data_IF_151084095779
#
_entry.id   IF_151084095779
#
_cell.length_a   1.000
_cell.length_b   1.000
_cell.length_c   1.000
_cell.angle_alpha   90.00
_cell.angle_beta   90.00
_cell.angle_gamma   90.00
#
_symmetry.space_group_name_H-M   'P 1'
#
loop_
_entity.id
_entity.type
_entity.pdbx_description
1 polymer ?
#
# COMPACT_ATOMS: atom_id res chain seq x y z
N UNK A 1 5.47 -13.06 -42.17
CA UNK A 1 4.61 -11.70 -42.10
C UNK A 1 3.07 -12.02 -41.93
N UNK A 2 2.33 -12.32 -40.43
CA UNK A 2 1.15 -12.58 -40.34
C UNK A 2 0.05 -11.40 -40.28
N UNK A 3 -0.50 -10.85 -40.84
CA UNK A 3 -1.12 -9.41 -40.60
C UNK A 3 -2.59 -9.79 -39.28
N UNK A 4 -2.86 -9.64 -38.72
CA UNK A 4 -4.04 -10.04 -38.32
C UNK A 4 -5.40 -8.66 -37.83
N UNK A 5 -6.38 -8.14 -38.38
CA UNK A 5 -6.94 -7.40 -38.60
C UNK A 5 -8.19 -7.25 -37.82
N UNK A 6 -8.10 -7.46 -36.74
CA UNK A 6 -8.75 -7.07 -35.30
C UNK A 6 -9.61 -5.78 -35.58
N UNK A 7 -10.93 -5.56 -35.90
CA UNK A 7 -12.09 -4.14 -35.71
C UNK A 7 -12.22 -4.16 -34.22
N UNK A 8 -11.71 -2.71 -33.72
CA UNK A 8 -12.67 -2.93 -32.27
C UNK A 8 -12.97 -1.05 -32.52
N UNK A 9 -14.24 -1.13 -32.13
CA UNK A 9 -15.14 -0.05 -32.63
C UNK A 9 -14.98 0.92 -31.34
N UNK A 10 -14.63 2.51 -31.61
CA UNK A 10 -14.16 2.94 -30.31
C UNK A 10 -15.07 4.60 -30.56
N UNK A 11 -16.06 4.65 -29.47
CA UNK A 11 -16.60 6.16 -29.90
C UNK A 11 -15.46 7.30 -29.27
N UNK A 12 -16.51 7.91 -30.60
CA UNK A 12 -15.43 9.42 -30.86
C UNK A 12 -15.38 10.10 -29.57
N UNK A 13 -14.25 10.47 -29.85
CA UNK A 13 -13.71 11.49 -28.16
C UNK A 13 -13.01 10.18 -27.37
N UNK A 14 -12.92 8.81 -27.56
CA UNK A 14 -11.79 8.40 -26.65
C UNK A 14 -10.31 8.16 -27.09
N UNK A 15 -9.30 8.66 -26.38
CA UNK A 15 -8.06 8.34 -26.74
C UNK A 15 -7.80 6.94 -26.75
N UNK A 16 -7.58 5.55 -27.36
CA UNK A 16 -7.53 4.07 -27.06
C UNK A 16 -5.72 4.51 -26.78
N UNK A 17 -5.77 3.77 -24.86
CA UNK A 17 -4.83 3.10 -24.23
C UNK A 17 -3.92 2.04 -24.79
N UNK A 18 -3.27 2.38 -25.75
CA UNK A 18 -2.47 1.03 -26.23
C UNK A 18 -1.39 0.54 -25.41
N UNK A 19 -1.68 -0.38 -24.53
CA UNK A 19 -0.79 -1.12 -23.36
C UNK A 19 0.07 -1.64 -23.84
N UNK A 20 0.52 -2.23 -25.35
CA UNK A 20 1.72 -2.94 -25.52
C UNK A 20 2.80 -1.97 -25.93
N UNK A 21 4.22 -2.43 -24.89
CA UNK A 21 5.03 -2.24 -25.72
C UNK A 21 5.96 -2.58 -26.87
N UNK A 22 6.32 -1.76 -27.96
CA UNK A 22 7.05 -2.55 -29.57
C UNK A 22 8.37 -3.25 -28.71
N UNK A 23 8.44 -4.45 -29.11
CA UNK A 23 9.46 -5.77 -28.65
C UNK A 23 8.45 -6.77 -27.55
N UNK A 24 8.01 -6.35 -26.91
CA UNK A 24 6.95 -6.98 -25.84
C UNK A 24 6.64 -8.40 -26.81
N UNK A 25 6.68 -9.70 -25.77
CA UNK A 25 6.32 -10.97 -26.35
C UNK A 25 4.50 -11.30 -26.85
N UNK A 26 4.37 -11.69 -27.88
CA UNK A 26 2.78 -12.58 -28.12
C UNK A 26 2.64 -13.84 -27.27
N UNK A 27 1.50 -13.65 -26.54
CA UNK A 27 1.06 -14.36 -25.82
C UNK A 27 0.51 -15.86 -26.82
N UNK A 28 0.89 -17.06 -26.17
CA UNK A 28 1.43 -18.12 -26.39
C UNK A 28 1.78 -18.09 -28.21
N UNK A 29 3.05 -17.49 -28.26
CA UNK A 29 4.33 -17.44 -29.57
C UNK A 29 5.63 -17.15 -28.42
N UNK A 30 6.06 -18.27 -28.41
CA UNK A 30 7.30 -17.47 -27.29
C UNK A 30 8.81 -17.02 -27.92
N UNK A 31 8.33 -17.07 -29.76
CA UNK A 31 9.30 -16.46 -30.70
C UNK A 31 8.88 -15.58 -31.60
N UNK A 32 7.84 -14.65 -31.14
CA UNK A 32 7.22 -13.43 -32.03
C UNK A 32 7.03 -12.31 -31.02
N UNK A 33 7.48 -11.46 -31.23
CA UNK A 33 7.53 -9.90 -30.73
C UNK A 33 6.65 -9.04 -31.68
N UNK A 34 5.68 -7.84 -30.53
CA UNK A 34 5.14 -6.93 -30.95
C UNK A 34 6.21 -5.82 -32.12
N UNK A 35 5.86 -5.37 -33.48
CA UNK A 35 6.74 -5.03 -34.23
C UNK A 35 6.50 -3.20 -34.55
N UNK A 36 5.11 -3.41 -34.47
CA UNK A 36 4.31 -2.39 -35.17
C UNK A 36 3.33 -1.51 -34.08
N UNK A 37 3.36 -0.02 -34.48
CA UNK A 37 2.87 1.09 -34.29
C UNK A 37 1.17 0.98 -34.66
N UNK A 38 0.58 2.08 -34.42
CA UNK A 38 -0.69 2.44 -34.45
C UNK A 38 -0.70 3.48 -35.77
N UNK A 39 -1.77 3.14 -36.66
CA UNK A 39 -2.15 4.52 -37.47
C UNK A 39 -3.26 4.38 -37.36
N UNK A 40 -3.79 5.84 -37.00
CA UNK A 40 -5.19 6.55 -36.18
C UNK A 40 -5.07 7.40 -37.51
N UNK A 41 -6.54 7.28 -37.95
CA UNK A 41 -6.72 8.55 -38.86
C UNK A 41 -7.73 8.80 -37.96
N UNK A 42 -8.13 10.44 -38.25
CA UNK A 42 -9.39 10.73 -37.39
C UNK A 42 -10.13 10.62 -38.19
N UNK A 43 -11.30 9.39 -38.18
CA UNK A 43 -12.52 9.11 -39.26
C UNK A 43 -13.24 8.19 -38.02
N UNK A 44 -14.77 7.91 -38.13
CA UNK A 44 -15.58 7.08 -37.35
C UNK A 44 -15.44 5.53 -37.83
N UNK A 45 -14.21 5.61 -38.32
CA UNK A 45 -13.69 3.78 -37.79
C UNK A 45 -12.27 3.62 -37.51
N UNK A 46 -11.85 3.56 -36.62
CA UNK A 46 -9.75 3.45 -36.20
C UNK A 46 -10.03 2.20 -36.39
N UNK A 47 -9.10 1.56 -37.51
CA UNK A 47 -8.25 0.23 -37.45
C UNK A 47 -7.59 -0.14 -36.74
N UNK A 48 -7.38 -0.91 -36.49
CA UNK A 48 -5.86 -1.07 -35.38
C UNK A 48 -5.43 -2.02 -35.75
N UNK A 49 -3.64 -1.74 -36.82
CA UNK A 49 -3.50 -2.85 -37.27
C UNK A 49 -2.66 -3.19 -36.78
N UNK A 50 -2.10 -4.70 -36.04
CA UNK A 50 -0.91 -5.32 -35.15
C UNK A 50 -0.13 -5.73 -36.32
N UNK A 51 0.71 -5.75 -36.59
CA UNK A 51 2.06 -6.56 -37.03
C UNK A 51 3.21 -7.03 -36.26
N UNK A 52 3.22 -8.41 -36.12
CA UNK A 52 3.99 -9.09 -35.82
C UNK A 52 5.48 -10.12 -35.93
N UNK A 53 6.79 -9.81 -36.09
CA UNK A 53 7.61 -10.88 -37.04
C UNK A 53 8.04 -11.81 -35.87
N UNK A 54 7.97 -13.03 -36.71
CA UNK A 54 8.50 -14.09 -36.51
C UNK A 54 9.96 -14.43 -35.92
N UNK A 55 11.22 -14.26 -35.15
CA UNK A 55 12.22 -14.64 -34.82
C UNK A 55 12.68 -16.14 -35.34
N UNK A 56 13.03 -16.56 -36.63
CA UNK A 56 13.48 -17.10 -37.17
C UNK A 56 15.01 -17.40 -36.73
N UNK A 57 15.01 -18.29 -35.61
CA UNK A 57 16.60 -19.02 -34.99
C UNK A 57 16.71 -18.98 -36.18
N UNK A 58 18.41 -18.96 -36.50
CA UNK A 58 19.43 -19.43 -37.81
C UNK A 58 19.46 -20.66 -37.22
N UNK A 59 19.35 -21.74 -37.98
CA UNK A 59 19.71 -22.91 -38.67
C UNK A 59 21.15 -22.93 -38.08
N UNK A 60 21.70 -23.94 -36.73
CA UNK A 60 23.34 -24.12 -37.43
C UNK A 60 24.12 -24.75 -38.16
N UNK A 61 24.89 -23.93 -38.65
CA UNK A 61 25.59 -24.27 -40.30
C UNK A 61 26.91 -25.73 -39.41
N UNK A 62 26.23 -26.90 -40.06
CA UNK A 62 27.90 -27.96 -39.71
C UNK A 62 29.04 -27.10 -39.67
N UNK A 63 29.82 -27.54 -38.58
CA UNK A 63 31.21 -26.88 -38.14
C UNK A 63 31.97 -27.87 -38.72
N UNK A 64 32.73 -28.11 -39.65
CA UNK A 64 33.21 -29.15 -39.79
C UNK A 64 34.57 -29.38 -39.04
N UNK A 65 34.89 -30.83 -38.27
CA UNK A 65 35.27 -32.01 -37.69
C UNK A 65 36.49 -31.17 -37.95
N UNK A 66 37.72 -31.11 -36.43
CA UNK A 66 39.09 -30.98 -36.21
C UNK A 66 39.31 -31.68 -35.92
N UNK A 67 40.46 -32.17 -36.06
CA UNK A 67 41.11 -33.12 -35.88
C UNK A 67 41.58 -32.90 -33.97
N UNK A 68 41.83 -33.96 -32.86
CA UNK A 68 42.32 -33.58 -31.87
C UNK A 68 43.30 -33.46 -31.80
N UNK A 69 43.98 -32.29 -30.96
CA UNK A 69 45.34 -31.60 -30.73
C UNK A 69 45.30 -32.29 -28.91
N UNK A 70 46.59 -32.73 -28.74
CA UNK A 70 47.12 -33.46 -27.38
C UNK A 70 47.12 -32.63 -26.52
N UNK A 71 45.87 -33.08 -25.18
CA UNK A 71 45.46 -32.67 -24.16
C UNK A 71 46.93 -31.83 -23.57
N UNK A 72 46.76 -30.86 -22.89
CA UNK A 72 47.39 -29.97 -21.53
C UNK A 72 46.56 -30.25 -20.49
N UNK A 73 47.52 -30.59 -19.51
CA UNK A 73 47.41 -31.13 -17.89
C UNK A 73 46.42 -29.71 -17.21
N UNK A 74 45.26 -30.25 -17.10
CA UNK A 74 44.37 -29.20 -16.62
C UNK A 74 44.92 -28.57 -15.67
N UNK A 75 45.18 -27.36 -15.40
CA UNK A 75 45.44 -26.24 -14.39
C UNK A 75 43.85 -26.37 -13.22
N UNK A 76 44.85 -26.29 -12.01
CA UNK A 76 43.18 -26.68 -10.99
C UNK A 76 42.76 -25.37 -11.54
N UNK A 77 41.22 -26.02 -12.12
CA UNK A 77 39.96 -24.87 -11.67
C UNK A 77 39.64 -24.14 -10.26
N UNK A 78 40.50 -23.15 -10.08
CA UNK A 78 39.59 -22.45 -8.87
C UNK A 78 37.73 -22.45 -8.43
N UNK A 79 37.34 -23.44 -8.08
CA UNK A 79 36.18 -23.58 -7.94
C UNK A 79 35.17 -22.00 -7.63
N UNK A 80 34.62 -21.73 -7.97
CA UNK A 80 34.04 -20.24 -8.09
C UNK A 80 33.30 -20.41 -6.42
N UNK A 81 33.54 -19.67 -5.27
CA UNK A 81 33.48 -19.31 -4.27
C UNK A 81 31.76 -18.83 -4.45
N UNK A 82 30.50 -19.25 -4.18
CA UNK A 82 29.27 -19.29 -4.36
C UNK A 82 29.14 -18.01 -3.75
N UNK A 83 29.10 -17.01 -5.09
CA UNK A 83 28.30 -15.84 -4.96
C UNK A 83 27.42 -16.05 -3.98
N UNK A 84 27.26 -15.47 -2.51
CA UNK A 84 25.57 -14.70 -2.01
C UNK A 84 24.99 -14.39 -3.38
N UNK A 85 23.86 -14.82 -3.31
CA UNK A 85 22.82 -14.53 -3.92
C UNK A 85 22.34 -13.35 -3.50
N UNK A 86 22.10 -12.12 -3.93
CA UNK A 86 21.50 -11.18 -3.72
C UNK A 86 20.38 -11.37 -3.59
N UNK A 87 19.27 -11.41 -2.05
CA UNK A 87 17.99 -11.56 -2.38
C UNK A 87 17.16 -10.68 -3.44
N UNK A 88 16.12 -11.56 -4.36
CA UNK A 88 15.70 -10.94 -5.12
C UNK A 88 14.83 -10.36 -4.63
N UNK A 89 14.73 -9.07 -3.93
CA UNK A 89 13.60 -8.71 -3.37
C UNK A 89 13.49 -7.37 -2.56
N UNK A 90 12.89 -6.24 -2.76
CA UNK A 90 13.09 -4.88 -1.96
C UNK A 90 13.71 -5.04 -0.93
N UNK A 91 14.82 -4.01 -0.20
CA UNK A 91 15.53 -4.63 0.49
C UNK A 91 14.81 -3.62 2.23
N UNK A 92 13.69 -2.97 1.55
CA UNK A 92 13.07 -2.15 3.07
C UNK A 92 12.22 -3.52 3.52
N UNK A 93 11.18 -4.24 2.68
CA UNK A 93 10.38 -5.35 2.94
C UNK A 93 11.21 -6.50 3.46
N UNK A 94 12.19 -7.28 2.98
CA UNK A 94 13.35 -7.54 3.37
C UNK A 94 13.74 -7.89 4.75
N UNK A 95 14.09 -6.32 5.42
CA UNK A 95 14.31 -5.99 6.10
C UNK A 95 13.28 -5.94 7.45
N UNK A 96 11.73 -5.97 6.42
CA UNK A 96 10.60 -6.05 7.65
C UNK A 96 10.29 -7.08 8.13
N UNK A 97 10.46 -8.07 6.81
CA UNK A 97 10.09 -9.84 7.04
C UNK A 97 10.85 -10.32 8.12
N UNK A 98 12.28 -10.00 7.97
CA UNK A 98 13.40 -10.58 8.88
C UNK A 98 12.59 -10.04 10.21
N UNK A 99 12.06 -8.79 10.39
CA UNK A 99 11.99 -8.10 11.46
C UNK A 99 10.76 -8.94 12.52
N UNK A 100 10.04 -9.48 11.70
CA UNK A 100 8.13 -9.94 11.84
C UNK A 100 8.87 -11.50 12.32
N UNK A 101 9.85 -11.98 11.75
CA UNK A 101 10.68 -13.43 12.19
C UNK A 101 11.50 -13.31 13.82
N UNK A 102 12.22 -12.36 13.83
CA UNK A 102 13.46 -12.17 14.94
C UNK A 102 12.10 -11.58 16.34
N UNK A 103 10.65 -11.05 16.18
CA UNK A 103 9.32 -10.71 16.75
C UNK A 103 9.10 -12.04 17.08
N UNK A 104 9.24 -13.33 16.45
CA UNK A 104 8.47 -14.34 16.65
C UNK A 104 7.40 -14.48 16.06
N UNK A 105 6.91 -14.04 14.96
CA UNK A 105 5.91 -13.56 14.30
C UNK A 105 6.09 -15.05 13.03
N UNK A 106 5.13 -15.65 12.31
CA UNK A 106 5.65 -16.85 10.70
C UNK A 106 4.77 -15.83 10.13
N UNK A 107 5.28 -16.08 8.92
CA UNK A 107 4.80 -15.84 7.82
C UNK A 107 4.70 -16.67 6.63
N UNK A 108 3.83 -17.22 5.83
CA UNK A 108 3.79 -17.86 4.89
C UNK A 108 4.63 -17.14 3.65
N UNK A 109 5.24 -18.21 2.54
CA UNK A 109 5.66 -17.68 1.27
C UNK A 109 5.17 -16.49 1.00
N UNK A 110 3.46 -16.87 0.60
CA UNK A 110 2.36 -15.65 -0.07
C UNK A 110 2.57 -14.62 0.44
N UNK A 111 2.49 -14.41 2.04
CA UNK A 111 2.14 -13.66 2.73
C UNK A 111 3.59 -12.65 2.61
N UNK A 112 4.75 -13.19 2.34
CA UNK A 112 6.41 -12.36 2.57
C UNK A 112 5.87 -11.71 1.11
N UNK A 113 5.50 -12.65 0.07
CA UNK A 113 5.75 -12.27 -1.51
C UNK A 113 4.17 -10.23 -1.28
N UNK A 114 3.51 -10.78 -0.60
CA UNK A 114 2.48 -9.65 -0.43
C UNK A 114 2.97 -8.43 0.25
N UNK A 115 4.07 -8.76 1.05
CA UNK A 115 4.60 -7.95 1.91
C UNK A 115 5.76 -6.97 0.77
N UNK A 116 6.66 -7.38 -0.16
CA UNK A 116 7.14 -7.74 -0.85
C UNK A 116 6.67 -6.38 -2.60
N UNK A 117 5.30 -7.25 -2.58
CA UNK A 117 4.73 -6.71 -3.71
C UNK A 117 3.92 -4.94 -3.50
N UNK A 118 3.80 -5.14 -2.00
CA UNK A 118 3.02 -3.93 -1.10
C UNK A 118 4.50 -2.68 -1.37
N UNK A 119 5.39 -3.19 -1.01
CA UNK A 119 6.28 -2.68 -0.62
C UNK A 119 7.14 -1.87 -2.39
N UNK A 120 7.38 -2.49 -3.25
CA UNK A 120 7.65 -2.19 -4.50
C UNK A 120 6.40 -1.10 -4.68
N UNK A 121 5.43 -1.37 -4.68
CA UNK A 121 3.91 -1.43 -5.79
C UNK A 121 4.02 0.77 -4.68
N UNK A 122 4.22 0.65 -3.40
CA UNK A 122 4.07 1.79 -2.69
C UNK A 122 5.34 2.74 -3.36
N UNK A 123 6.62 2.32 -3.04
CA UNK A 123 7.66 2.84 -3.85
C UNK A 123 7.08 3.63 -5.70
N UNK A 124 7.33 2.50 -6.15
CA UNK A 124 6.77 3.06 -8.10
C UNK A 124 5.62 3.88 -8.01
N UNK A 125 4.68 3.99 -7.68
CA UNK A 125 3.85 5.09 -6.96
C UNK A 125 4.10 6.45 -6.21
N UNK A 126 5.55 6.50 -5.62
CA UNK A 126 5.95 7.70 -4.43
C UNK A 126 5.38 7.79 -3.74
N UNK A 127 4.12 7.01 -3.09
CA UNK A 127 3.78 6.58 -1.90
C UNK A 127 4.77 6.80 -0.95
N UNK A 128 5.43 5.57 -0.68
CA UNK A 128 6.44 5.36 0.44
C UNK A 128 7.32 6.38 1.20
N UNK A 129 7.52 7.20 -0.23
CA UNK A 129 8.32 8.59 0.98
C UNK A 129 7.07 9.60 1.23
N UNK A 130 6.25 9.45 1.52
CA UNK A 130 5.29 10.34 1.85
C UNK A 130 4.85 9.45 3.54
N UNK A 131 5.01 8.54 3.76
CA UNK A 131 4.94 7.80 5.03
C UNK A 131 5.64 8.10 5.86
N UNK A 132 5.18 8.56 7.07
CA UNK A 132 5.80 8.68 8.25
C UNK A 132 6.00 7.55 9.13
N UNK A 133 4.82 6.76 9.10
CA UNK A 133 4.78 5.59 9.84
C UNK A 133 4.20 4.50 9.02
N UNK A 134 3.69 3.36 9.80
CA UNK A 134 3.01 2.23 8.71
C UNK A 134 2.92 0.71 9.68
N UNK A 135 2.16 0.25 9.91
CA UNK A 135 1.95 -0.87 10.51
C UNK A 135 0.65 -1.59 9.40
N UNK A 136 1.57 -3.54 9.81
CA UNK A 136 0.84 -4.07 8.35
C UNK A 136 0.07 -5.30 9.39
N UNK A 137 0.35 -5.25 10.74
CA UNK A 137 -0.20 -6.17 11.44
C UNK A 137 0.25 -8.21 10.80
N UNK A 138 1.09 -8.39 10.58
CA UNK A 138 1.15 -9.89 9.99
C UNK A 138 2.16 -10.13 11.29
N UNK A 139 2.68 -11.58 11.14
CA UNK A 139 2.66 -12.60 12.22
C UNK A 139 1.99 -13.04 12.98
N UNK A 140 1.20 -12.57 13.33
CA UNK A 140 0.07 -13.12 14.14
C UNK A 140 0.14 -12.97 15.74
N UNK A 141 0.86 -12.48 16.42
CA UNK A 141 1.37 -11.86 17.82
C UNK A 141 1.90 -10.61 17.92
N UNK A 142 1.62 -10.13 19.21
CA UNK A 142 1.68 -8.87 19.83
C UNK A 142 2.79 -8.27 19.15
N UNK A 143 4.13 -8.56 19.48
CA UNK A 143 5.41 -8.05 19.38
C UNK A 143 5.90 -8.22 17.23
N UNK A 144 5.55 -8.71 16.67
CA UNK A 144 4.69 -8.83 14.82
C UNK A 144 4.26 -7.91 14.90
N UNK A 145 3.04 -7.49 15.05
CA UNK A 145 2.11 -6.52 15.25
C UNK A 145 2.77 -5.22 15.58
N UNK A 146 3.50 -5.24 16.46
CA UNK A 146 4.15 -4.05 16.49
C UNK A 146 5.28 -3.00 16.02
N UNK A 147 5.95 -3.93 15.17
CA UNK A 147 6.49 -3.13 14.21
C UNK A 147 6.08 -2.14 12.89
N UNK A 148 7.13 -0.89 13.07
CA UNK A 148 7.01 -0.05 11.95
C UNK A 148 7.33 -0.50 10.83
N UNK A 149 6.61 -0.72 10.23
CA UNK A 149 6.77 -1.49 8.95
C UNK A 149 7.89 -0.85 7.74
N UNK A 150 8.12 0.67 7.93
CA UNK A 150 9.57 1.26 7.40
C UNK A 150 10.61 1.30 8.29
N UNK A 151 10.96 0.56 9.36
CA UNK A 151 12.07 0.53 9.65
C UNK A 151 12.46 1.25 10.89
N UNK A 152 12.01 2.49 11.60
CA UNK A 152 12.11 3.24 12.28
C UNK A 152 11.17 2.52 13.44
N UNK A 153 12.67 1.88 14.70
CA UNK A 153 11.97 1.55 15.90
C UNK A 153 11.61 2.61 16.68
N UNK A 154 11.48 3.42 16.47
CA UNK A 154 10.81 4.47 17.88
C UNK A 154 9.22 4.54 17.05
N UNK A 155 8.33 3.80 16.21
CA UNK A 155 7.23 3.96 15.88
C UNK A 155 6.79 2.27 15.97
N UNK A 156 7.92 1.58 16.89
CA UNK A 156 7.05 0.16 17.21
C UNK A 156 5.60 0.59 18.07
N UNK A 157 4.59 -0.32 18.22
CA UNK A 157 3.74 0.29 19.04
C UNK A 157 3.73 -0.60 20.28
N UNK A 158 3.85 0.38 21.60
CA UNK A 158 3.38 -0.20 22.50
C UNK A 158 2.25 -0.87 23.30
N UNK A 159 2.08 -1.63 23.29
CA UNK A 159 0.65 -2.37 23.34
C UNK A 159 0.06 -2.32 24.74
N UNK A 160 -1.25 -1.79 25.25
CA UNK A 160 -2.10 -1.42 26.79
C UNK A 160 -2.93 -2.18 26.39
N UNK A 161 -3.41 -2.71 27.95
CA UNK A 161 -4.71 -3.27 27.45
C UNK A 161 -5.09 -4.83 27.39
N UNK A 162 -6.62 -5.06 27.27
CA UNK A 162 -6.89 -6.09 26.34
C UNK A 162 -6.95 -6.05 24.33
N UNK A 163 -6.02 -6.62 23.90
CA UNK A 163 -5.67 -6.67 22.56
C UNK A 163 -5.82 -8.66 22.26
N UNK A 164 -6.32 -8.57 21.25
CA UNK A 164 -5.98 -10.16 20.58
C UNK A 164 -5.51 -9.73 19.34
N UNK A 165 -4.23 -10.78 18.72
CA UNK A 165 -3.29 -10.57 17.81
C UNK A 165 -3.74 -12.40 17.40
N UNK A 166 -3.65 -12.05 15.93
CA UNK A 166 -4.21 -12.97 14.97
C UNK A 166 -3.46 -13.12 13.30
N UNK A 167 -3.03 -14.04 12.95
CA UNK A 167 -2.06 -14.20 11.66
C UNK A 167 -3.58 -13.54 10.34
N UNK A 168 -5.07 -13.94 10.88
CA UNK A 168 -6.23 -13.71 9.83
C UNK A 168 -7.12 -12.81 10.14
N UNK A 169 -6.96 -12.38 11.90
CA UNK A 169 -7.87 -10.87 11.92
C UNK A 169 -6.79 -9.76 12.26
N UNK A 170 -5.42 -9.92 12.19
CA UNK A 170 -4.62 -8.23 12.53
C UNK A 170 -5.14 -8.43 14.01
N UNK A 171 -4.63 -7.30 14.32
CA UNK A 171 -5.06 -6.47 15.86
C UNK A 171 -6.43 -6.51 16.41
N UNK A 172 -7.00 -7.04 17.19
CA UNK A 172 -8.24 -6.75 17.74
C UNK A 172 -8.52 -6.23 19.24
N UNK A 173 -8.62 -4.76 19.07
CA UNK A 173 -8.78 -4.61 20.50
C UNK A 173 -10.22 -4.63 21.26
N UNK A 174 -10.49 -5.02 22.79
CA UNK A 174 -11.82 -5.44 23.10
C UNK A 174 -13.09 -4.12 23.87
N UNK A 175 -12.81 -2.80 23.43
CA UNK A 175 -13.34 -2.08 23.16
C UNK A 175 -13.54 -1.46 24.61
N UNK A 176 -12.80 -1.41 25.69
CA UNK A 176 -12.89 -0.98 26.81
C UNK A 176 -10.98 -0.77 27.65
N UNK A 177 -10.64 -1.34 27.18
CA UNK A 177 -9.44 -0.80 27.79
C UNK A 177 -8.02 -1.15 26.52
N UNK A 178 -7.95 -1.62 25.87
CA UNK A 178 -7.33 -1.81 24.67
C UNK A 178 -6.98 -0.78 23.45
N UNK A 179 -5.42 -1.00 23.44
CA UNK A 179 -5.00 0.08 22.55
C UNK A 179 -3.73 0.23 22.32
N UNK A 180 -2.96 0.53 21.33
CA UNK A 180 -1.48 0.93 21.11
C UNK A 180 -0.79 2.14 20.60
N UNK A 181 0.36 2.58 21.48
CA UNK A 181 0.91 3.68 21.67
C UNK A 181 2.05 3.74 20.51
N UNK A 182 1.18 4.71 19.42
CA UNK A 182 2.62 4.17 17.89
C UNK A 182 4.22 5.00 18.37
N UNK A 183 3.97 5.67 19.60
CA UNK A 183 5.27 7.06 19.15
C UNK A 183 5.24 8.20 18.12
N UNK A 184 4.42 7.72 17.70
CA UNK A 184 4.15 8.81 16.40
C UNK A 184 3.62 10.21 16.62
N UNK A 185 4.41 11.50 17.26
CA UNK A 185 3.72 12.86 17.69
C UNK A 185 3.93 13.72 16.34
N UNK A 186 2.64 13.65 15.52
CA UNK A 186 2.49 14.48 14.22
C UNK A 186 3.03 15.74 14.36
N UNK A 187 3.11 16.84 15.67
CA UNK A 187 4.08 18.06 15.38
C UNK A 187 5.20 17.87 15.17
N UNK A 188 5.86 16.57 16.05
CA UNK A 188 7.58 16.31 15.91
C UNK A 188 7.54 16.22 14.44
N UNK A 189 6.82 14.91 14.54
CA UNK A 189 6.62 14.25 12.56
C UNK A 189 6.73 14.59 11.28
N UNK A 190 5.89 15.59 11.57
CA UNK A 190 5.33 16.34 10.13
C UNK A 190 5.28 17.34 10.23
N UNK A 191 5.07 18.19 11.28
CA UNK A 191 5.55 19.56 11.60
C UNK A 191 4.73 20.56 12.52
N UNK A 192 4.79 21.82 12.97
CA UNK A 192 4.73 22.62 13.35
C UNK A 192 3.46 23.62 12.92
N UNK A 193 3.28 23.81 11.38
CA UNK A 193 2.76 24.92 11.20
C UNK A 193 0.88 24.39 11.14
N UNK A 194 0.22 25.72 11.50
CA UNK A 194 -0.76 26.16 11.10
C UNK A 194 -1.39 24.98 9.90
N UNK A 195 -2.68 24.46 9.86
CA UNK A 195 -2.81 23.83 8.65
C UNK A 195 -2.26 22.89 8.26
N UNK A 196 -0.47 21.97 8.96
CA UNK A 196 -0.18 21.48 8.24
C UNK A 196 -1.05 20.22 7.79
N UNK A 197 -0.35 20.32 6.49
CA UNK A 197 -0.61 18.98 5.74
C UNK A 197 -0.34 17.80 6.06
N UNK A 198 -1.40 16.54 5.72
CA UNK A 198 -0.98 15.58 6.45
C UNK A 198 -2.01 14.08 6.51
N UNK A 199 -1.82 13.07 6.41
CA UNK A 199 -2.71 11.95 6.33
C UNK A 199 -2.73 10.91 7.58
N UNK A 200 -3.77 10.18 7.95
CA UNK A 200 -4.08 9.33 8.48
C UNK A 200 -4.71 8.25 7.56
N UNK A 201 -4.45 7.05 7.74
CA UNK A 201 -5.11 5.69 6.90
C UNK A 201 -5.38 4.56 7.79
N UNK A 202 -6.31 3.83 7.86
CA UNK A 202 -6.60 2.74 8.18
C UNK A 202 -7.51 1.44 7.41
N UNK A 203 -7.26 0.43 7.74
CA UNK A 203 -7.82 -0.90 7.10
C UNK A 203 -8.42 -1.17 8.30
N UNK A 204 -9.89 -1.27 8.37
CA UNK A 204 -10.06 -2.36 9.21
C UNK A 204 -11.38 -3.38 8.76
N UNK A 205 -11.60 -4.69 9.57
CA UNK A 205 -12.34 -5.22 9.50
C UNK A 205 -13.12 -5.35 10.70
N UNK A 206 -14.28 -5.87 10.21
CA UNK A 206 -15.70 -5.98 11.60
C UNK A 206 -15.24 -5.93 12.48
N UNK A 207 -16.32 -4.85 13.36
CA UNK A 207 -16.63 -5.18 14.38
C UNK A 207 -18.54 -4.10 14.43
N UNK A 208 -19.24 -4.37 15.19
CA UNK A 208 -20.36 -3.35 15.22
C UNK A 208 -20.16 -2.42 16.11
N UNK A 209 -19.54 -2.19 17.29
CA UNK A 209 -19.41 -1.29 17.98
C UNK A 209 -18.63 0.19 17.69
N UNK A 210 -18.61 1.22 18.94
CA UNK A 210 -18.39 2.56 18.41
C UNK A 210 -16.69 2.92 18.83
N UNK A 211 -16.21 3.35 18.13
CA UNK A 211 -14.29 3.57 18.38
C UNK A 211 -13.76 4.24 17.95
N UNK A 212 -13.13 4.67 18.23
CA UNK A 212 -11.50 5.45 16.90
C UNK A 212 -10.68 4.70 16.94
N UNK A 213 -10.68 4.11 15.36
CA UNK A 213 -9.15 3.45 14.84
C UNK A 213 -7.99 3.76 15.67
N UNK A 214 -7.73 5.26 15.03
CA UNK A 214 -6.43 6.06 15.17
C UNK A 214 -6.84 7.13 15.67
N UNK A 215 -6.21 7.80 16.42
CA UNK A 215 -5.75 9.58 16.19
C UNK A 215 -5.19 10.08 17.92
N UNK A 216 -5.59 11.19 17.76
CA UNK A 216 -5.28 11.51 18.59
C UNK A 216 -6.02 12.87 19.61
N UNK A 217 -6.14 13.70 20.52
CA UNK A 217 -6.67 14.75 20.99
C UNK A 217 -5.78 14.94 21.94
N UNK A 218 -5.39 16.73 21.90
CA UNK A 218 -4.02 17.88 22.25
C UNK A 218 -5.54 19.10 22.88
N UNK A 219 -4.54 19.51 23.72
CA UNK A 219 -5.41 20.45 23.94
C UNK A 219 -6.55 20.95 24.81
N UNK A 220 -7.42 19.48 25.48
CA UNK A 220 -8.11 19.54 26.33
C UNK A 220 -9.34 19.03 25.41
N UNK A 221 -8.69 18.18 23.94
CA UNK A 221 -10.04 17.88 22.86
C UNK A 221 -10.28 18.66 22.09
N UNK A 222 -9.39 20.12 21.72
CA UNK A 222 -9.83 21.12 20.99
C UNK A 222 -9.48 20.81 20.14
N UNK A 223 -8.32 20.21 19.63
CA UNK A 223 -7.08 19.59 18.43
C UNK A 223 -6.98 18.49 18.57
N UNK A 224 -7.79 17.65 17.70
CA UNK A 224 -8.09 16.41 17.08
C UNK A 224 -8.03 15.91 15.22
N UNK A 225 -7.29 14.89 15.93
CA UNK A 225 -6.25 13.88 14.77
C UNK A 225 -7.45 12.32 15.27
N UNK A 226 -8.45 12.13 14.02
CA UNK A 226 -8.74 10.85 14.18
C UNK A 226 -9.57 10.42 13.21
N UNK A 227 -9.42 9.00 13.26
CA UNK A 227 -10.29 8.08 12.31
C UNK A 227 -11.41 7.36 12.80
N UNK A 228 -12.64 7.63 13.20
CA UNK A 228 -13.46 6.28 13.38
C UNK A 228 -14.53 5.84 12.19
N UNK A 229 -14.20 4.77 11.87
CA UNK A 229 -15.31 3.90 10.64
C UNK A 229 -16.57 4.22 10.81
N UNK A 230 -16.88 4.12 12.87
CA UNK A 230 -18.08 3.59 13.07
C UNK A 230 -18.22 4.32 14.37
N UNK A 231 -18.43 5.65 14.92
CA UNK A 231 -18.71 6.64 16.08
C UNK A 231 -20.06 6.75 16.63
N UNK A 232 -20.93 6.41 17.45
CA UNK A 232 -22.17 6.71 17.46
C UNK A 232 -23.01 6.66 16.32
N UNK A 233 -23.07 5.35 15.76
CA UNK A 233 -23.74 4.91 14.64
C UNK A 233 -23.51 5.10 13.21
N UNK A 234 -22.30 6.52 13.11
CA UNK A 234 -21.89 7.19 11.62
C UNK A 234 -20.19 7.05 12.09
N UNK A 235 -19.55 7.36 10.41
CA UNK A 235 -18.53 7.59 10.48
C UNK A 235 -18.20 9.14 10.94
N UNK A 236 -17.00 9.08 11.88
CA UNK A 236 -16.77 10.57 12.17
C UNK A 236 -15.15 10.86 11.66
N UNK A 237 -14.77 11.54 10.82
CA UNK A 237 -12.81 12.05 10.20
C UNK A 237 -12.50 13.33 10.82
N UNK A 238 -11.84 13.60 11.05
CA UNK A 238 -10.89 14.72 10.97
C UNK A 238 -9.41 14.82 11.56
N UNK A 239 -8.77 15.65 10.88
CA UNK A 239 -7.61 16.24 11.26
C UNK A 239 -7.56 17.95 11.80
N UNK A 240 -7.57 17.96 12.90
CA UNK A 240 -7.40 19.63 13.31
C UNK A 240 -8.25 20.04 14.19
N UNK A 241 -9.08 21.50 13.99
CA UNK A 241 -10.05 21.52 14.82
C UNK A 241 -11.50 22.45 14.45
N UNK A 242 -11.27 21.64 13.03
CA UNK A 242 -13.03 22.35 12.80
C UNK A 242 -13.39 21.22 12.77
N UNK A 243 -14.59 21.24 12.12
CA UNK A 243 -15.73 20.17 12.32
C UNK A 243 -15.56 18.59 11.89
N UNK A 244 -16.23 17.21 12.81
CA UNK A 244 -16.07 15.81 12.14
C UNK A 244 -16.75 15.97 11.10
N UNK A 245 -15.98 15.55 9.58
CA UNK A 245 -16.72 14.89 8.74
C UNK A 245 -17.25 13.90 9.12
N UNK A 246 -19.23 13.74 8.25
CA UNK A 246 -19.87 12.67 8.50
C UNK A 246 -21.02 12.47 7.97
N UNK A 247 -21.66 11.60 7.59
CA UNK A 247 -23.25 11.79 7.59
C UNK A 247 -22.79 10.86 5.56
N UNK A 248 -21.78 10.32 5.49
CA UNK A 248 -21.67 9.46 4.21
C UNK A 248 -21.73 8.20 4.43
N UNK A 249 -22.67 7.87 5.21
CA UNK A 249 -23.27 6.03 5.26
C UNK A 249 -21.76 5.93 5.91
N UNK A 250 -21.35 4.59 6.78
CA UNK A 250 -20.83 3.94 7.48
C UNK A 250 -19.87 3.31 6.97
N UNK A 251 -18.57 3.40 7.26
CA UNK A 251 -17.31 2.91 6.29
C UNK A 251 -16.44 1.51 7.42
N UNK A 252 -17.61 0.88 8.03
CA UNK A 252 -16.54 -0.67 8.16
C UNK A 252 -16.15 -1.25 7.08
N UNK A 253 -15.09 -2.19 7.82
CA UNK A 253 -14.97 -2.87 6.78
C UNK A 253 -13.95 -2.35 5.42
N UNK A 254 -13.31 -1.68 5.27
CA UNK A 254 -12.78 -0.90 4.55
C UNK A 254 -11.51 -0.11 4.69
N UNK A 255 -10.67 0.24 3.65
CA UNK A 255 -9.73 0.91 4.10
C UNK A 255 -10.14 2.34 3.69
N UNK A 256 -9.88 3.61 4.58
CA UNK A 256 -10.38 5.01 4.64
C UNK A 256 -8.89 5.60 4.81
N UNK A 257 -9.12 6.98 4.19
CA UNK A 257 -7.89 7.55 4.19
C UNK A 257 -8.61 8.78 4.49
N UNK A 258 -8.17 9.96 5.50
CA UNK A 258 -8.60 11.23 6.08
C UNK A 258 -7.15 11.89 5.51
N UNK A 259 -7.14 12.69 4.97
CA UNK A 259 -6.19 13.60 4.55
C UNK A 259 -6.33 15.06 4.43
N UNK A 260 -5.15 16.27 5.06
CA UNK A 260 -5.82 17.72 4.94
C UNK A 260 -4.60 17.66 4.19
N UNK A 261 -5.11 18.88 2.99
CA UNK A 261 -4.21 19.66 2.33
C UNK A 261 -3.51 21.20 2.90
N UNK A 262 -4.42 21.38 3.73
CA UNK A 262 -3.97 22.98 4.16
C UNK A 262 -4.81 23.57 5.20
N UNK A 263 -5.28 24.95 5.49
CA UNK A 263 -6.01 25.23 6.10
C UNK A 263 -7.40 25.57 6.17
N UNK A 264 -7.94 25.52 4.60
CA UNK A 264 -9.38 24.89 4.50
C UNK A 264 -9.90 23.84 3.76
N UNK A 265 -8.91 22.68 4.00
CA UNK A 265 -9.42 21.91 2.92
C UNK A 265 -9.35 20.81 3.75
N UNK A 266 -9.58 19.43 4.08
CA UNK A 266 -9.87 17.93 4.44
C UNK A 266 -10.86 16.81 3.45
N UNK A 267 -10.51 16.23 3.49
CA UNK A 267 -11.12 14.79 2.16
C UNK A 267 -11.14 13.74 3.00
N UNK A 268 -11.77 12.99 2.72
CA UNK A 268 -11.98 11.42 2.86
C UNK A 268 -12.32 11.00 1.94
N UNK A 269 -11.22 9.87 1.81
CA UNK A 269 -11.15 8.62 0.80
C UNK A 269 -11.56 7.19 1.36
N UNK A 270 -12.85 6.18 0.75
CA UNK A 270 -12.66 5.30 1.60
C UNK A 270 -12.99 4.77 0.19
N UNK A 271 -12.59 3.39 -0.13
CA UNK A 271 -12.53 2.35 -1.40
C UNK A 271 -12.23 3.11 -1.87
N UNK A 272 -11.22 3.41 -2.45
CA UNK A 272 -10.71 4.54 -3.61
C UNK A 272 -11.53 5.65 -4.03
N UNK A 273 -12.85 5.91 -3.53
CA UNK A 273 -13.36 7.32 -3.58
C UNK A 273 -13.52 8.07 -2.65
N UNK A 274 -13.73 9.03 -3.45
CA UNK A 274 -13.85 10.72 -2.26
C UNK A 274 -15.00 10.50 -1.38
N UNK A 275 -15.44 10.57 -0.92
CA UNK A 275 -16.88 9.65 0.06
C UNK A 275 -17.48 11.23 0.53
N UNK A 276 -16.31 12.43 1.36
CA UNK A 276 -16.55 13.06 1.88
C UNK A 276 -15.14 14.46 1.40
N UNK A 277 -15.89 15.93 2.06
CA UNK A 277 -14.91 16.69 2.20
C UNK A 277 -15.36 18.14 3.06
N UNK A 278 -14.20 18.85 3.62
CA UNK A 278 -14.49 19.58 4.18
C UNK A 278 -13.67 21.28 4.54
N UNK A 279 -14.39 22.15 3.71
CA UNK A 279 -13.84 23.34 3.09
C UNK A 279 -14.04 24.81 4.60
N UNK A 280 -13.97 24.30 6.00
CA UNK A 280 -13.84 25.16 6.98
C UNK A 280 -12.40 25.49 7.10
N UNK A 281 -12.01 26.81 7.54
CA UNK A 281 -10.82 27.33 7.76
C UNK A 281 -10.72 26.40 8.93
N UNK A 282 -9.40 25.61 9.10
CA UNK A 282 -8.38 25.57 10.24
C UNK A 282 -7.25 26.11 10.64
N UNK A 283 -7.49 26.67 11.78
CA UNK A 283 -5.80 27.44 12.27
C UNK A 283 -4.94 26.54 13.15
N UNK A 284 -5.26 25.13 13.60
CA UNK A 284 -5.18 24.63 14.24
C UNK A 284 -3.60 23.89 13.91
N UNK A 285 -2.53 23.81 14.50
CA UNK A 285 -1.24 23.13 14.09
C UNK A 285 -1.65 21.48 14.31
N UNK A 286 -1.15 20.37 14.50
CA UNK A 286 -1.37 18.92 14.07
C UNK A 286 -1.35 18.94 16.10
N UNK A 287 -1.83 17.76 16.61
CA UNK A 287 -1.62 17.12 17.94
C UNK A 287 -0.29 17.33 18.28
N UNK A 288 0.10 17.81 19.95
CA UNK A 288 1.63 17.96 20.32
C UNK A 288 1.39 16.47 20.96
N UNK A 289 0.86 15.31 20.78
CA UNK A 289 0.74 13.92 21.85
C UNK A 289 0.62 12.76 20.22
N UNK A 290 1.12 11.92 20.81
CA UNK A 290 1.33 10.45 20.12
C UNK A 290 -0.11 10.09 19.45
N UNK A 291 0.13 9.84 18.28
CA UNK A 291 -1.17 8.99 17.65
C UNK A 291 -0.95 7.50 18.50
N UNK A 292 -2.46 7.51 19.35
CA UNK A 292 -2.76 5.89 19.26
C UNK A 292 -3.49 5.37 18.08
N UNK A 293 -3.39 3.73 18.34
CA UNK A 293 -4.42 2.86 17.61
C UNK A 293 -5.49 1.94 18.60
N UNK A 294 -6.67 1.77 17.81
CA UNK A 294 -7.34 1.25 18.77
C UNK A 294 -8.65 2.33 19.86
N UNK A 295 -7.68 3.34 19.55
CA UNK A 295 -8.31 5.08 20.39
C UNK A 295 -7.87 6.24 19.82
N UNK A 296 -8.10 7.24 20.22
CA UNK A 296 -7.40 8.29 19.86
C UNK A 296 -7.10 8.62 21.84
N UNK A 297 -5.54 9.03 21.72
CA UNK A 297 -4.84 9.72 22.73
C UNK A 297 -5.72 10.96 23.18
N UNK A 298 -5.64 10.42 24.62
CA UNK A 298 -5.95 11.83 25.27
C UNK A 298 -8.11 11.82 24.96
N UNK A 299 -8.61 10.58 24.90
CA UNK A 299 -9.80 10.32 24.83
C UNK A 299 -10.33 9.03 24.89
N UNK A 300 -11.69 8.28 25.47
CA UNK A 300 -12.03 7.51 26.06
C UNK A 300 -12.93 6.29 24.72
N UNK A 301 -12.76 6.63 23.66
CA UNK A 301 -13.21 5.82 22.65
C UNK A 301 -12.65 4.59 22.57
N UNK A 302 -12.42 3.75 22.50
CA UNK A 302 -12.11 2.47 22.54
C UNK A 302 -12.73 1.97 21.46
N UNK A 303 -11.86 1.60 20.16
CA UNK A 303 -12.21 0.29 19.67
C UNK A 303 -12.40 -0.81 20.00
N UNK A 304 -12.83 -2.04 19.04
CA UNK A 304 -13.16 -2.92 19.42
C UNK A 304 -12.84 -3.92 17.90
N UNK A 305 -12.60 -2.70 17.04
CA UNK A 305 -12.58 -3.62 15.46
C UNK A 305 -11.43 -4.52 14.89
N UNK A 306 -11.34 -4.68 13.86
CA UNK A 306 -9.80 -5.53 13.79
C UNK A 306 -9.05 -4.38 13.03
N UNK A 307 -7.85 -3.83 13.60
CA UNK A 307 -6.81 -3.42 12.72
C UNK A 307 -6.06 -4.16 12.45
N UNK A 308 -6.02 -3.60 10.49
CA UNK A 308 -5.44 -4.74 9.43
C UNK A 308 -4.20 -3.78 8.75
N UNK A 309 -4.67 -2.58 8.64
CA UNK A 309 -3.48 -1.89 8.46
C UNK A 309 -3.31 -0.56 9.30
N UNK A 310 -2.60 0.23 9.31
CA UNK A 310 -2.61 2.03 9.37
C UNK A 310 -1.40 2.43 9.24
N UNK A 311 -1.51 3.61 8.95
CA UNK A 311 -0.30 5.02 8.41
C UNK A 311 -0.29 5.74 8.62
N UNK A 312 0.38 7.20 8.97
CA UNK A 312 0.29 8.07 8.97
C UNK A 312 1.53 9.05 8.45
N UNK A 313 1.33 10.05 7.68
CA UNK A 313 2.34 11.08 7.04
C UNK A 313 2.28 12.00 6.75
N UNK A 314 3.11 12.63 5.37
CA UNK A 314 2.80 13.75 4.72
C UNK A 314 0.78 13.28 3.86
N UNK A 315 0.78 14.44 3.42
CA UNK A 315 -0.31 14.93 2.61
C UNK A 315 -0.25 14.00 1.16
N UNK A 316 -1.38 13.37 1.12
CA UNK A 316 -1.39 12.23 -0.30
C UNK A 316 -2.25 13.10 -1.35
N UNK A 317 -1.83 13.08 -2.60
CA UNK A 317 -2.85 13.58 -3.71
C UNK A 317 -3.92 12.62 -3.87
N UNK A 318 -5.09 13.15 -4.96
CA UNK A 318 -5.81 12.14 -5.10
C UNK A 318 -5.39 11.16 -5.84
N UNK A 319 -4.69 11.60 -6.95
CA UNK A 319 -3.87 9.78 -7.16
C UNK A 319 -3.27 9.08 -6.45
N UNK A 320 -3.16 9.78 -5.14
CA UNK A 320 -1.81 9.04 -4.67
C UNK A 320 -2.86 8.06 -3.33
N UNK A 321 -4.15 8.49 -2.88
CA UNK A 321 -5.16 7.92 -2.31
C UNK A 321 -5.40 6.77 -3.13
N UNK A 322 -6.16 7.03 -4.25
CA UNK A 322 -6.28 5.53 -5.18
C UNK A 322 -5.64 5.07 -5.06
N UNK A 323 -4.10 5.16 -5.49
CA UNK A 323 -3.20 4.50 -6.06
C UNK A 323 -2.73 3.71 -4.39
N UNK A 324 -3.11 4.12 -3.21
CA UNK A 324 -3.00 3.45 -1.72
C UNK A 324 -3.47 2.40 -1.50
N UNK A 325 -5.05 2.76 -1.72
CA UNK A 325 -6.12 1.72 -2.03
C UNK A 325 -6.15 0.85 -2.74
N UNK A 326 -5.68 0.62 -3.43
CA UNK A 326 -5.38 -0.29 -4.94
C UNK A 326 -3.88 -1.35 -3.89
N UNK A 327 -3.04 -0.72 -3.95
CA UNK A 327 -2.30 -1.69 -3.25
C UNK A 327 -2.38 -2.13 -1.80
N UNK A 328 -3.28 -1.39 -0.80
CA UNK A 328 -3.52 -1.86 0.68
C UNK A 328 -4.50 -2.92 0.36
N UNK A 329 -5.67 -2.69 -0.66
CA UNK A 329 -6.58 -3.95 -0.72
C UNK A 329 -6.22 -4.98 -1.94
N UNK A 330 -5.19 -5.09 -2.70
CA UNK A 330 -4.37 -6.16 -3.06
C UNK A 330 -3.89 -6.93 -1.73
N UNK A 331 -2.58 -6.28 -1.19
CA UNK A 331 -2.15 -7.04 0.18
C UNK A 331 -3.18 -7.48 1.22
N UNK A 332 -4.22 -6.77 1.22
CA UNK A 332 -5.12 -7.41 2.17
C UNK A 332 -5.69 -8.79 1.79
N UNK A 333 -5.84 -8.72 0.17
CA UNK A 333 -6.72 -9.65 -0.33
C UNK A 333 -5.75 -10.98 -0.52
N UNK A 334 -4.42 -10.44 -1.20
CA UNK A 334 -3.38 -11.32 -0.91
C UNK A 334 -2.62 -12.49 0.62
N UNK A 335 -3.77 -11.73 1.48
CA UNK A 335 -3.49 -12.37 2.99
C UNK A 335 -4.55 -13.06 3.36
N UNK A 336 -5.81 -12.95 2.45
CA UNK A 336 -7.33 -13.64 2.89
C UNK A 336 -8.00 -12.77 4.01
N UNK A 337 -7.29 -11.20 3.86
CA UNK A 337 -8.36 -10.62 5.06
C UNK A 337 -9.17 -9.01 4.01
N UNK A 338 -9.82 -9.42 3.16
CA UNK A 338 -10.25 -8.79 1.94
C UNK A 338 -11.85 -8.87 2.96
N UNK A 339 -12.29 -7.29 3.43
CA UNK A 339 -13.21 -6.74 4.12
C UNK A 339 -14.00 -6.03 3.27
N UNK A 340 -13.92 -6.28 2.10
CA UNK A 340 -14.96 -5.34 1.57
C UNK A 340 -16.08 -6.07 0.79
N UNK A 341 -17.43 -6.27 1.25
CA UNK A 341 -18.32 -7.15 1.01
C UNK A 341 -19.58 -6.23 0.85
#
# INVERSE_FOLDING_TARGET
MIRWNGKRYIPAGVKPVIGRRRGAPVPGRPNARWVAGWVGGLGEQDTCDFTYEILVTPTPTPTSSVTPTPSITPTPTMTPTPSASVPSGDPDAQAYITRVTNAGGTLTSAQETAIEDLFTTLKSDGIYSKLGMMHLYVGGNAASHALNALGDTSFDITWNGGLTHTTAGGTVANGTNGYGDTGFNPQTEIGTAVGQPRHIAVYTALNTNNGIEMGAYDGGGSIRDFQAARLLNQPYFRLGNTGSMTGFGTRINSFNVVNRTGTTYQEVYARGSLATTNTQTDTSQPPNVNYYVARANGANFYSDKALMFTSAGDVLTPTDQINFEDAVQTFQTALGRNSYT
#
